data_IF_909438571694
#
_entry.id   IF_909438571694
#
_cell.length_a   1.000
_cell.length_b   1.000
_cell.length_c   1.000
_cell.angle_alpha   90.00
_cell.angle_beta   90.00
_cell.angle_gamma   90.00
#
_symmetry.space_group_name_H-M   'P 1'
#
loop_
_entity.id
_entity.type
_entity.pdbx_description
1 polymer ?
#
# COMPACT_ATOMS: atom_id res chain seq x y z
N UNK A 1 1.56 11.06 29.05
CA UNK A 1 2.19 11.16 30.40
C UNK A 1 2.65 10.13 31.26
N UNK A 2 3.76 9.75 31.33
CA UNK A 2 4.66 8.66 32.56
C UNK A 2 5.02 7.61 31.29
N UNK A 3 5.79 7.76 30.71
CA UNK A 3 6.73 6.57 30.53
C UNK A 3 8.13 7.67 30.17
N UNK A 4 8.77 8.14 31.05
CA UNK A 4 9.82 8.91 31.10
C UNK A 4 10.04 9.50 32.28
N UNK A 5 10.98 8.45 32.95
CA UNK A 5 11.81 8.58 34.22
C UNK A 5 12.55 7.17 34.48
N UNK A 6 13.69 7.41 34.70
CA UNK A 6 15.39 6.88 34.88
C UNK A 6 15.12 6.48 33.43
N UNK A 7 16.90 6.94 32.91
CA UNK A 7 17.53 6.48 33.37
C UNK A 7 18.92 7.40 33.94
N UNK A 8 18.83 8.15 34.99
CA UNK A 8 20.26 9.35 35.36
C UNK A 8 20.65 8.38 36.83
N UNK A 9 21.78 8.67 37.00
CA UNK A 9 22.31 7.70 37.88
C UNK A 9 23.03 6.88 37.51
N UNK A 10 24.57 5.98 37.37
CA UNK A 10 25.92 6.29 38.12
C UNK A 10 27.17 6.43 37.29
N UNK A 11 27.89 7.16 37.51
CA UNK A 11 29.15 6.86 37.70
C UNK A 11 29.97 8.00 37.70
N UNK A 12 30.58 8.57 38.93
CA UNK A 12 31.12 9.69 38.93
C UNK A 12 32.60 9.23 38.90
N UNK A 13 33.82 9.73 37.81
CA UNK A 13 35.13 9.83 39.02
C UNK A 13 36.47 9.99 37.45
N UNK A 14 36.43 11.46 37.68
CA UNK A 14 37.92 12.08 37.15
C UNK A 14 37.54 12.86 35.75
N UNK A 15 37.89 14.42 35.96
CA UNK A 15 38.33 15.32 34.96
C UNK A 15 39.67 15.02 34.35
N UNK A 16 40.38 16.28 33.41
CA UNK A 16 39.33 16.42 32.46
C UNK A 16 40.55 16.44 31.11
N UNK A 17 39.52 16.52 29.95
CA UNK A 17 40.17 17.66 28.77
C UNK A 17 38.95 17.57 28.08
N UNK A 18 39.04 19.37 28.03
CA UNK A 18 38.38 20.30 27.26
C UNK A 18 38.08 19.75 25.83
N UNK A 19 37.61 19.13 25.00
CA UNK A 19 37.41 19.00 23.80
C UNK A 19 35.85 19.77 24.22
N UNK A 20 35.12 21.08 23.18
CA UNK A 20 34.18 21.92 23.48
C UNK A 20 33.25 20.72 21.95
N UNK A 21 32.34 19.99 22.84
CA UNK A 21 31.91 19.12 22.20
C UNK A 21 30.67 19.87 21.77
N UNK A 22 30.80 20.13 20.56
CA UNK A 22 28.92 20.62 19.80
C UNK A 22 27.94 20.01 20.61
N UNK A 23 26.86 20.40 20.60
CA UNK A 23 25.88 19.84 21.67
C UNK A 23 25.12 18.94 20.08
N UNK A 24 25.10 17.48 20.71
CA UNK A 24 24.52 16.59 19.53
C UNK A 24 23.50 16.80 19.00
N UNK A 25 23.60 16.87 17.83
CA UNK A 25 22.54 17.08 16.86
C UNK A 25 21.61 16.02 17.05
N UNK A 26 20.35 15.96 16.26
CA UNK A 26 19.19 15.01 16.49
C UNK A 26 19.78 13.97 15.27
N UNK A 27 20.87 14.31 14.81
CA UNK A 27 21.10 13.07 13.58
C UNK A 27 22.37 12.35 14.82
N UNK A 28 23.11 12.61 15.64
CA UNK A 28 23.60 11.94 16.72
C UNK A 28 22.60 10.81 17.34
N UNK A 29 21.98 11.23 17.40
CA UNK A 29 20.32 10.77 18.60
C UNK A 29 19.59 9.70 17.62
N UNK A 30 19.41 9.22 16.34
CA UNK A 30 19.19 8.87 15.53
C UNK A 30 20.18 7.34 15.84
N UNK A 31 21.52 7.94 15.31
CA UNK A 31 23.05 7.20 15.68
C UNK A 31 22.64 6.53 16.51
N UNK A 32 22.96 7.09 17.53
CA UNK A 32 23.16 6.29 18.76
C UNK A 32 21.88 5.45 19.82
N UNK A 33 20.93 5.64 18.71
CA UNK A 33 19.65 4.50 19.21
C UNK A 33 20.11 3.07 18.52
N UNK A 34 21.22 3.01 17.91
CA UNK A 34 21.52 1.74 17.01
C UNK A 34 20.48 1.02 16.18
N UNK A 35 19.97 1.60 15.83
CA UNK A 35 18.69 1.19 14.98
C UNK A 35 18.96 1.55 13.71
N UNK A 36 19.69 0.99 12.62
CA UNK A 36 19.92 1.44 11.36
C UNK A 36 18.28 1.15 10.76
N UNK A 37 17.88 2.58 10.53
CA UNK A 37 16.51 2.97 9.35
C UNK A 37 16.65 2.89 8.62
N UNK A 38 15.56 2.15 7.35
CA UNK A 38 15.91 2.53 5.96
C UNK A 38 16.68 3.91 5.37
N UNK A 39 16.49 4.10 4.94
CA UNK A 39 17.28 5.70 4.00
C UNK A 39 16.07 6.53 4.08
N UNK A 40 14.34 5.72 3.66
CA UNK A 40 13.57 6.56 4.02
C UNK A 40 12.49 6.59 4.73
N UNK A 41 13.20 6.13 5.43
CA UNK A 41 13.08 6.71 7.05
C UNK A 41 13.55 7.73 7.69
N UNK A 42 14.55 7.05 7.87
CA UNK A 42 15.85 8.17 8.15
C UNK A 42 14.97 9.91 7.59
N UNK A 43 15.04 10.52 5.93
CA UNK A 43 14.41 11.23 5.49
C UNK A 43 13.14 11.54 5.81
N UNK A 44 12.23 11.11 6.36
CA UNK A 44 11.42 10.97 6.89
C UNK A 44 11.56 11.96 8.49
N UNK A 45 12.13 11.22 9.27
CA UNK A 45 12.75 11.72 10.46
C UNK A 45 13.29 13.34 10.51
N UNK A 46 14.20 13.11 9.48
CA UNK A 46 14.92 14.31 9.39
C UNK A 46 14.01 15.29 8.95
N UNK A 47 12.84 15.89 7.92
CA UNK A 47 11.89 16.21 7.44
C UNK A 47 10.98 16.77 8.71
N UNK A 48 10.53 15.59 9.42
CA UNK A 48 10.01 16.00 10.46
C UNK A 48 10.33 16.79 11.78
N UNK A 49 11.66 16.33 11.96
CA UNK A 49 12.57 17.04 12.99
C UNK A 49 12.96 18.43 12.62
N UNK A 50 12.92 18.98 11.45
CA UNK A 50 13.38 20.08 11.09
C UNK A 50 11.36 21.20 11.20
N UNK A 51 10.78 20.73 11.45
CA UNK A 51 9.95 21.20 11.65
C UNK A 51 9.57 22.07 12.87
N UNK A 52 10.74 21.03 13.62
CA UNK A 52 10.58 21.44 15.30
C UNK A 52 11.68 23.13 15.42
N UNK A 53 12.53 22.76 14.52
CA UNK A 53 13.50 23.96 14.47
C UNK A 53 13.12 25.71 14.89
N UNK A 54 14.39 26.17 15.80
CA UNK A 54 13.96 27.50 15.81
C UNK A 54 14.87 27.90 14.78
N UNK A 55 14.37 29.24 14.28
CA UNK A 55 14.82 30.01 13.22
C UNK A 55 16.19 30.45 13.64
N UNK A 56 16.97 30.68 14.71
CA UNK A 56 18.55 30.76 15.43
C UNK A 56 18.93 29.12 14.94
N UNK A 57 18.74 28.14 14.79
CA UNK A 57 19.14 27.22 14.84
C UNK A 57 19.17 26.66 13.40
N UNK A 58 18.03 27.10 12.20
CA UNK A 58 17.48 27.44 11.09
C UNK A 58 19.42 28.00 10.47
N UNK A 59 19.50 29.25 10.72
CA UNK A 59 20.24 30.51 10.84
C UNK A 59 21.93 29.77 10.23
N UNK A 60 21.93 28.78 11.78
CA UNK A 60 23.42 28.00 11.94
C UNK A 60 23.11 26.55 10.74
N UNK A 61 22.54 26.10 10.51
CA UNK A 61 22.30 25.43 9.83
C UNK A 61 22.61 25.35 7.91
N UNK A 62 22.01 26.76 7.72
CA UNK A 62 22.13 27.60 6.30
C UNK A 62 23.88 28.04 6.78
N UNK A 63 23.79 28.25 7.65
CA UNK A 63 25.71 29.25 7.48
C UNK A 63 26.98 27.23 7.80
N UNK A 64 26.47 26.61 8.21
CA UNK A 64 27.19 24.90 7.83
C UNK A 64 27.43 24.74 6.42
N UNK A 65 26.06 24.82 5.95
CA UNK A 65 25.99 24.31 4.42
C UNK A 65 26.70 25.13 3.56
N UNK A 66 26.86 26.26 3.83
CA UNK A 66 27.63 27.61 2.94
C UNK A 66 29.50 26.49 2.88
N UNK A 67 29.60 25.80 4.38
CA UNK A 67 31.12 25.35 4.26
C UNK A 67 31.04 23.98 3.89
N UNK A 68 30.06 22.80 4.34
CA UNK A 68 29.81 21.72 3.73
C UNK A 68 28.44 21.75 2.76
N UNK A 69 28.40 21.96 1.43
CA UNK A 69 27.05 21.58 0.64
C UNK A 69 26.40 20.26 0.19
N UNK A 70 27.29 19.53 0.90
CA UNK A 70 26.47 17.94 0.62
C UNK A 70 26.23 17.19 1.97
N UNK A 71 26.55 18.21 2.62
CA UNK A 71 25.59 17.95 4.01
C UNK A 71 23.61 17.45 3.41
N UNK A 72 23.56 15.97 3.60
CA UNK A 72 22.29 16.10 3.23
C UNK A 72 20.94 16.25 4.35
N UNK A 73 21.78 15.78 5.63
CA UNK A 73 20.98 15.92 6.70
C UNK A 73 20.32 17.21 7.25
N UNK A 74 21.51 18.56 7.27
CA UNK A 74 21.61 19.68 7.37
C UNK A 74 20.26 20.18 6.41
N UNK A 75 20.28 19.72 5.14
CA UNK A 75 19.20 20.03 3.86
C UNK A 75 17.77 19.69 4.66
N UNK A 76 18.10 17.96 4.21
CA UNK A 76 16.54 17.77 4.92
C UNK A 76 15.99 18.49 6.18
N UNK A 77 16.43 18.71 7.43
CA UNK A 77 16.16 19.53 8.69
C UNK A 77 15.90 20.99 7.80
N UNK A 78 16.63 21.83 7.25
CA UNK A 78 15.83 22.87 6.46
C UNK A 78 14.76 22.58 5.35
N UNK A 79 14.46 22.17 4.85
CA UNK A 79 13.85 21.73 4.01
C UNK A 79 12.29 21.45 4.67
N UNK A 80 11.96 20.70 6.15
CA UNK A 80 11.20 20.30 7.06
C UNK A 80 10.95 21.70 7.70
N UNK A 81 11.87 22.80 8.03
CA UNK A 81 11.75 23.72 8.63
C UNK A 81 10.75 24.79 7.81
N UNK A 82 11.35 24.89 6.78
CA UNK A 82 10.79 26.25 5.68
C UNK A 82 10.22 25.97 5.03
N UNK A 83 9.28 24.21 4.81
CA UNK A 83 8.50 23.98 4.48
C UNK A 83 7.14 24.10 5.70
N UNK A 84 7.15 23.89 6.79
CA UNK A 84 6.17 24.35 7.69
C UNK A 84 6.25 25.03 8.74
N UNK A 85 7.34 26.17 8.52
CA UNK A 85 7.67 27.73 9.46
C UNK A 85 7.55 28.76 8.44
N UNK A 86 8.72 28.36 7.58
CA UNK A 86 8.56 29.73 6.22
C UNK A 86 7.60 30.58 6.17
N UNK A 87 7.52 31.85 6.42
CA UNK A 87 7.02 32.68 5.92
C UNK A 87 7.31 33.84 5.22
N UNK A 88 6.59 34.11 3.65
CA UNK A 88 7.10 35.25 2.83
C UNK A 88 7.66 34.60 1.80
N UNK A 89 8.13 35.91 0.38
CA UNK A 89 9.20 35.24 -0.52
C UNK A 89 10.50 34.35 -0.28
N UNK A 90 11.06 35.12 0.69
CA UNK A 90 12.50 34.69 1.28
C UNK A 90 12.87 33.38 1.12
N UNK A 91 12.11 32.89 2.63
CA UNK A 91 11.87 31.59 2.96
C UNK A 91 10.94 30.82 2.07
N UNK A 92 10.29 30.81 0.95
CA UNK A 92 10.15 29.71 -0.05
C UNK A 92 11.09 30.15 -1.10
N UNK A 93 11.84 30.70 -1.01
CA UNK A 93 13.30 30.80 -2.41
C UNK A 93 13.98 29.60 -1.41
N UNK A 94 14.67 29.98 -0.22
CA UNK A 94 15.55 28.77 0.17
C UNK A 94 14.92 27.58 0.07
N UNK A 95 13.42 27.55 0.33
CA UNK A 95 12.64 25.73 0.06
C UNK A 95 13.43 25.72 -1.05
N UNK A 96 12.25 26.41 -2.13
CA UNK A 96 13.05 26.46 -3.27
C UNK A 96 14.09 25.75 -3.73
N UNK A 97 15.16 26.72 -3.29
CA UNK A 97 16.43 26.71 -3.25
C UNK A 97 17.39 25.04 -3.19
N UNK A 98 16.99 24.55 -1.86
CA UNK A 98 17.25 23.41 -1.31
C UNK A 98 16.76 22.09 -1.76
N UNK A 99 15.60 22.35 -1.79
CA UNK A 99 14.42 21.02 -2.93
C UNK A 99 15.60 20.93 -4.08
N UNK A 100 15.73 21.94 -5.24
CA UNK A 100 16.11 21.72 -6.40
C UNK A 100 17.57 21.28 -6.31
N UNK A 101 17.97 21.35 -5.36
CA UNK A 101 19.63 20.76 -5.12
C UNK A 101 19.38 19.51 -4.78
N UNK A 102 18.49 19.04 -4.20
CA UNK A 102 18.28 17.70 -3.83
C UNK A 102 17.77 17.03 -5.00
N UNK A 103 17.04 17.46 -5.93
CA UNK A 103 16.59 16.93 -7.09
C UNK A 103 17.54 16.55 -8.32
N UNK A 104 18.68 17.88 -8.23
CA UNK A 104 19.74 17.60 -8.92
C UNK A 104 20.70 17.19 -9.15
N UNK A 105 20.86 17.04 -7.87
CA UNK A 105 22.38 15.99 -7.29
C UNK A 105 21.67 14.80 -6.82
N UNK A 106 20.95 14.29 -6.07
CA UNK A 106 20.41 13.21 -5.72
C UNK A 106 19.05 12.98 -5.84
N UNK A 107 18.53 12.45 -7.26
CA UNK A 107 17.60 12.76 -7.75
C UNK A 107 17.02 10.72 -7.13
N UNK A 108 18.26 10.31 -6.64
CA UNK A 108 18.31 8.77 -6.28
C UNK A 108 17.72 8.24 -4.57
N UNK A 109 18.30 9.73 -4.20
CA UNK A 109 17.56 9.22 -2.68
C UNK A 109 16.38 9.52 -2.54
N UNK A 110 15.73 9.17 -0.93
CA UNK A 110 14.35 8.37 -1.37
C UNK A 110 14.00 9.83 -0.61
N UNK A 111 14.07 10.94 -0.05
CA UNK A 111 13.92 11.82 0.48
C UNK A 111 13.16 12.39 -0.72
N UNK A 112 13.60 12.51 -2.02
CA UNK A 112 13.37 13.17 -3.40
C UNK A 112 11.81 12.95 -3.30
N UNK A 113 11.51 11.69 -3.12
CA UNK A 113 9.73 10.93 -3.08
C UNK A 113 8.79 11.04 -1.81
N UNK A 114 9.63 12.72 -1.04
CA UNK A 114 8.66 12.81 -0.12
C UNK A 114 7.75 14.11 -0.30
N UNK A 115 6.57 14.43 0.05
CA UNK A 115 5.90 15.23 -0.49
C UNK A 115 6.64 16.60 -0.56
N UNK A 116 7.34 17.13 0.62
CA UNK A 116 7.60 18.06 0.98
C UNK A 116 8.99 19.04 -0.48
N UNK A 117 9.67 18.05 -0.95
CA UNK A 117 10.69 18.22 -2.59
C UNK A 117 9.42 18.07 -3.78
N UNK A 118 7.90 17.55 -3.60
CA UNK A 118 7.24 17.09 -4.66
C UNK A 118 6.76 18.38 -5.20
N UNK A 119 6.19 19.16 -4.41
CA UNK A 119 5.26 20.67 -3.85
C UNK A 119 5.90 21.28 -3.52
N UNK A 120 6.55 22.45 -4.08
CA UNK A 120 6.42 23.61 -3.02
C UNK A 120 5.67 24.65 -2.86
N UNK A 121 4.95 24.95 -1.64
CA UNK A 121 3.56 25.65 -1.51
C UNK A 121 4.01 27.29 -1.84
N UNK A 122 2.64 27.48 -2.83
CA UNK A 122 3.05 29.09 -3.37
C UNK A 122 3.58 29.15 -4.28
N UNK A 123 4.20 28.80 -5.00
CA UNK A 123 5.50 28.43 -5.47
C UNK A 123 5.31 27.96 -7.22
N UNK A 124 4.74 28.66 -7.92
CA UNK A 124 4.80 27.55 -9.26
C UNK A 124 5.64 27.66 -9.95
N UNK A 125 6.42 28.69 -10.21
CA UNK A 125 7.71 28.83 -10.62
C UNK A 125 8.54 27.52 -10.45
N UNK A 126 9.16 27.51 -8.73
CA UNK A 126 10.02 26.44 -8.51
C UNK A 126 9.45 25.18 -8.74
N UNK A 127 7.68 24.64 -9.03
CA UNK A 127 6.88 23.78 -8.98
C UNK A 127 7.46 23.39 -10.88
N UNK A 128 7.42 24.46 -11.24
CA UNK A 128 7.68 24.25 -12.74
C UNK A 128 9.34 24.14 -13.02
N UNK A 129 9.99 24.64 -12.24
CA UNK A 129 11.53 24.12 -12.32
C UNK A 129 12.05 22.89 -12.36
N UNK A 130 11.34 22.40 -10.86
CA UNK A 130 11.16 20.82 -10.60
C UNK A 130 11.02 20.02 -11.51
N UNK A 131 9.52 20.14 -12.01
CA UNK A 131 9.08 19.33 -13.30
C UNK A 131 10.06 19.13 -14.43
N UNK A 132 11.01 20.04 -14.65
CA UNK A 132 12.19 20.43 -15.85
C UNK A 132 13.26 19.61 -15.29
N UNK A 133 13.51 19.70 -14.05
CA UNK A 133 14.30 18.91 -13.40
C UNK A 133 14.03 16.97 -13.43
N UNK A 134 12.99 16.57 -13.15
CA UNK A 134 12.69 15.37 -13.48
C UNK A 134 12.59 15.08 -14.58
N UNK A 135 12.08 15.96 -15.61
CA UNK A 135 12.11 15.24 -16.88
C UNK A 135 13.49 14.96 -17.63
N UNK A 136 14.85 15.86 -17.57
CA UNK A 136 16.12 15.70 -17.63
C UNK A 136 16.64 14.81 -16.46
N UNK A 137 16.11 14.90 -15.37
CA UNK A 137 17.00 13.21 -14.41
C UNK A 137 16.22 11.61 -15.55
N UNK A 138 14.82 11.98 -15.54
CA UNK A 138 14.75 10.55 -16.41
C UNK A 138 15.40 10.04 -17.33
N UNK A 139 15.65 11.69 -19.00
CA UNK A 139 16.75 11.67 -19.45
C UNK A 139 18.05 11.06 -19.36
N UNK A 140 18.55 11.46 -18.04
CA UNK A 140 19.80 11.02 -18.18
C UNK A 140 20.28 9.89 -17.77
N UNK A 141 19.27 9.31 -16.30
CA UNK A 141 19.17 8.13 -15.46
C UNK A 141 17.86 7.63 -15.71
N UNK A 142 18.16 6.95 -17.09
CA UNK A 142 16.64 6.09 -18.18
C UNK A 142 16.64 4.41 -17.42
N UNK A 143 18.44 4.34 -16.46
CA UNK A 143 18.35 2.59 -16.02
C UNK A 143 18.49 2.79 -14.44
N UNK A 144 18.34 3.89 -14.24
CA UNK A 144 18.34 3.97 -12.54
C UNK A 144 17.60 4.02 -11.92
N UNK A 145 17.72 2.35 -11.21
CA UNK A 145 16.20 2.31 -10.73
C UNK A 145 15.33 2.91 -9.41
N UNK A 146 16.00 3.17 -8.45
CA UNK A 146 15.95 4.33 -7.41
C UNK A 146 15.23 5.38 -7.99
N UNK A 147 16.05 6.61 -9.06
CA UNK A 147 15.70 7.36 -9.74
C UNK A 147 14.36 7.42 -10.37
N UNK A 148 13.76 6.05 -11.03
CA UNK A 148 13.03 5.88 -11.80
C UNK A 148 11.70 5.45 -10.52
N UNK A 149 11.81 5.11 -9.68
CA UNK A 149 10.64 5.12 -8.34
C UNK A 149 10.26 6.46 -7.54
N UNK A 150 11.31 7.40 -7.30
CA UNK A 150 11.47 8.64 -7.10
C UNK A 150 10.75 9.41 -7.68
N UNK A 151 11.02 9.38 -9.39
CA UNK A 151 9.98 9.94 -9.90
C UNK A 151 8.84 9.64 -10.44
N UNK A 152 8.61 8.38 -10.50
CA UNK A 152 7.02 7.50 -10.33
C UNK A 152 5.95 8.87 -9.24
N UNK A 153 7.16 8.29 -7.87
CA UNK A 153 5.97 8.98 -7.32
C UNK A 153 5.76 10.55 -7.42
N UNK A 154 6.39 11.30 -7.91
CA UNK A 154 6.62 12.93 -8.51
C UNK A 154 5.24 12.81 -9.48
N UNK A 155 5.29 11.64 -10.61
CA UNK A 155 4.39 12.00 -11.48
C UNK A 155 3.17 11.38 -11.27
N UNK A 156 2.97 10.85 -10.25
CA UNK A 156 2.17 9.65 -9.77
C UNK A 156 0.59 10.63 -10.21
N UNK A 157 0.68 12.06 -9.47
CA UNK A 157 -0.62 13.02 -9.31
C UNK A 157 -0.25 14.14 -9.79
N UNK A 158 0.64 14.85 -10.85
CA UNK A 158 0.39 15.17 -11.94
C UNK A 158 0.99 15.05 -13.44
N UNK A 159 1.03 14.14 -13.76
CA UNK A 159 0.98 13.18 -15.03
C UNK A 159 0.92 11.55 -15.17
N UNK A 160 0.08 11.36 -14.76
CA UNK A 160 -0.49 9.67 -14.30
C UNK A 160 -0.10 9.04 -16.00
N UNK A 161 -0.17 9.24 -17.15
CA UNK A 161 0.44 8.40 -18.26
C UNK A 161 2.16 8.24 -17.81
N UNK A 162 2.88 9.36 -17.65
CA UNK A 162 3.95 9.14 -17.48
C UNK A 162 4.16 8.21 -16.04
N UNK A 163 3.35 8.53 -15.34
CA UNK A 163 3.65 7.61 -14.12
C UNK A 163 3.35 6.03 -14.23
N UNK A 164 2.31 5.65 -14.92
CA UNK A 164 2.03 4.66 -15.44
C UNK A 164 3.35 3.73 -16.28
N UNK A 165 3.95 4.47 -17.57
CA UNK A 165 5.24 4.62 -17.88
C UNK A 165 6.30 3.85 -17.02
N UNK A 166 6.20 4.69 -15.99
CA UNK A 166 7.38 4.61 -15.22
C UNK A 166 7.41 3.37 -14.22
N UNK A 167 6.06 3.27 -13.93
CA UNK A 167 5.77 1.68 -12.97
C UNK A 167 6.10 0.59 -13.84
N UNK A 168 5.45 0.72 -15.03
CA UNK A 168 5.79 -0.21 -16.29
C UNK A 168 7.18 -0.40 -16.17
N UNK A 169 8.16 0.20 -16.21
CA UNK A 169 9.50 0.08 -16.40
C UNK A 169 10.47 -0.14 -15.25
N UNK A 170 9.77 -0.01 -13.95
CA UNK A 170 9.99 -0.31 -13.06
C UNK A 170 9.37 -2.03 -12.77
N UNK A 171 8.86 -2.43 -13.04
CA UNK A 171 8.06 -3.76 -12.64
C UNK A 171 8.98 -4.63 -13.44
N UNK A 172 9.08 -4.25 -15.11
CA UNK A 172 10.09 -5.53 -15.69
C UNK A 172 11.26 -5.58 -14.88
N UNK A 173 12.02 -4.51 -14.11
CA UNK A 173 13.39 -4.53 -13.57
C UNK A 173 13.36 -5.64 -11.85
N UNK A 174 11.79 -5.51 -11.27
CA UNK A 174 11.55 -6.20 -10.33
C UNK A 174 10.39 -7.10 -10.35
N UNK A 175 10.30 -7.95 -11.39
CA UNK A 175 9.09 -8.53 -11.65
C UNK A 175 8.20 -9.29 -10.75
N UNK A 176 9.23 -9.98 -9.48
CA UNK A 176 8.40 -10.55 -8.15
C UNK A 176 8.12 -9.87 -7.52
N UNK A 177 8.28 -8.25 -7.63
CA UNK A 177 7.52 -7.28 -6.46
C UNK A 177 6.19 -7.00 -6.78
N UNK A 178 5.40 -7.80 -6.13
CA UNK A 178 4.23 -6.89 -5.82
C UNK A 178 3.18 -6.02 -5.56
N UNK A 179 4.23 -4.81 -5.50
CA UNK A 179 3.71 -3.52 -5.11
C UNK A 179 3.91 -2.89 -6.13
N UNK A 180 4.23 -3.00 -7.05
CA UNK A 180 3.75 -2.40 -8.45
C UNK A 180 2.91 -2.39 -9.20
N UNK A 181 1.78 -3.98 -9.03
CA UNK A 181 0.68 -4.17 -9.22
C UNK A 181 -0.52 -3.87 -9.27
N UNK A 182 -0.06 -3.42 -7.41
CA UNK A 182 -1.07 -2.23 -6.20
C UNK A 182 -0.54 -1.13 -6.73
N UNK A 183 0.46 -0.85 -7.33
CA UNK A 183 0.48 1.05 -7.55
C UNK A 183 -0.41 1.53 -8.65
N UNK A 184 0.07 0.25 -9.93
CA UNK A 184 -0.85 0.72 -11.19
C UNK A 184 -2.73 0.48 -10.86
N UNK A 185 -2.77 -0.47 -9.90
CA UNK A 185 -4.20 -0.51 -9.23
C UNK A 185 -4.89 0.94 -9.13
N UNK A 186 -3.49 1.48 -8.15
CA UNK A 186 -4.09 2.56 -7.70
C UNK A 186 -4.37 4.04 -8.21
N UNK A 187 -3.24 3.92 -9.28
CA UNK A 187 -2.61 4.88 -10.06
C UNK A 187 -4.66 4.85 -10.77
N UNK A 188 -4.79 3.78 -12.12
CA UNK A 188 -6.51 3.67 -12.91
C UNK A 188 -7.17 3.87 -12.00
N UNK A 189 -7.22 3.10 -10.58
CA UNK A 189 -8.71 4.07 -9.63
C UNK A 189 -9.09 5.28 -9.21
N UNK A 190 -7.31 6.40 -9.25
CA UNK A 190 -7.64 7.29 -9.11
C UNK A 190 -7.73 8.12 -10.40
N UNK A 191 -7.38 7.87 -11.41
CA UNK A 191 -7.06 8.66 -12.45
C UNK A 191 -7.84 8.38 -14.34
N UNK A 192 -8.58 6.56 -13.85
CA UNK A 192 -8.75 5.94 -15.18
C UNK A 192 -7.33 4.99 -16.01
N UNK A 193 -7.25 4.40 -16.82
CA UNK A 193 -6.48 4.06 -17.48
C UNK A 193 -5.71 5.16 -18.77
N UNK A 194 -4.33 5.59 -18.29
CA UNK A 194 -4.17 6.73 -19.39
C UNK A 194 -3.84 6.42 -20.83
N UNK A 195 -4.86 7.07 -21.23
CA UNK A 195 -4.63 7.15 -23.02
C UNK A 195 -6.06 6.46 -23.08
N UNK A 196 -7.12 5.94 -22.63
CA UNK A 196 -8.55 5.27 -22.67
C UNK A 196 -9.43 5.91 -22.25
N UNK A 197 -10.43 6.18 -23.05
CA UNK A 197 -11.38 6.93 -22.65
C UNK A 197 -12.63 5.76 -22.63
N UNK A 198 -12.92 5.02 -21.10
CA UNK A 198 -13.91 3.94 -20.61
C UNK A 198 -14.91 4.55 -20.05
N UNK A 199 -16.18 5.57 -21.11
CA UNK A 199 -17.57 6.10 -20.05
C UNK A 199 -18.45 5.19 -19.34
N UNK A 200 -18.05 4.18 -19.55
CA UNK A 200 -18.97 3.47 -18.14
C UNK A 200 -17.83 2.50 -17.33
N UNK A 201 -18.12 3.39 -16.10
CA UNK A 201 -17.31 3.07 -15.18
C UNK A 201 -17.03 1.59 -14.43
N UNK A 202 -17.99 0.83 -14.94
CA UNK A 202 -17.91 -0.61 -14.39
C UNK A 202 -17.36 -1.21 -15.64
N UNK A 203 -16.99 -1.17 -17.02
CA UNK A 203 -16.64 -1.20 -17.94
C UNK A 203 -14.86 -1.10 -16.97
N UNK A 204 -14.89 0.36 -17.05
CA UNK A 204 -13.49 1.06 -16.71
C UNK A 204 -12.58 -0.06 -15.90
N UNK A 205 -13.48 0.24 -14.64
CA UNK A 205 -12.81 -0.61 -14.05
C UNK A 205 -12.31 -2.30 -13.76
N UNK A 206 -13.16 -3.13 -14.61
CA UNK A 206 -12.91 -4.35 -15.19
C UNK A 206 -11.67 -4.16 -15.89
N UNK A 207 -11.34 -2.85 -16.87
CA UNK A 207 -10.19 -3.13 -17.80
C UNK A 207 -8.84 -2.53 -17.19
N UNK A 208 -9.28 -1.91 -16.07
CA UNK A 208 -7.71 -1.74 -14.48
C UNK A 208 -7.46 -2.58 -14.33
N UNK A 209 -8.36 -3.97 -14.08
CA UNK A 209 -7.89 -5.32 -13.70
C UNK A 209 -7.82 -6.03 -14.26
N UNK A 210 -8.27 -6.43 -15.47
CA UNK A 210 -7.65 -7.54 -16.07
C UNK A 210 -5.47 -6.62 -17.02
N UNK A 211 -5.66 -5.01 -17.09
CA UNK A 211 -4.80 -4.38 -17.08
C UNK A 211 -3.28 -5.00 -16.47
N UNK A 212 -4.16 -4.61 -15.15
CA UNK A 212 -3.03 -5.02 -13.76
C UNK A 212 -2.56 -6.43 -13.74
N UNK A 213 -3.60 -7.72 -14.15
CA UNK A 213 -3.25 -8.94 -14.23
C UNK A 213 -2.32 -9.15 -15.35
N UNK A 214 -2.37 -8.91 -16.67
CA UNK A 214 -1.48 -8.93 -17.92
C UNK A 214 -0.23 -8.43 -17.64
N UNK A 215 -0.10 -7.30 -16.75
CA UNK A 215 1.57 -6.76 -16.08
C UNK A 215 2.08 -7.59 -14.84
N UNK A 216 1.00 -8.52 -14.28
CA UNK A 216 2.06 -8.74 -13.42
C UNK A 216 2.45 -10.32 -13.56
N UNK A 217 3.68 -9.56 -13.77
CA UNK A 217 5.18 -10.75 -14.61
C UNK A 217 5.28 -12.00 -13.88
N UNK A 218 5.23 -12.17 -12.31
CA UNK A 218 5.39 -12.58 -11.27
C UNK A 218 4.24 -14.39 -11.41
N UNK A 219 4.21 -15.34 -11.95
CA UNK A 219 2.78 -16.18 -11.82
C UNK A 219 2.45 -16.22 -10.68
N UNK A 220 2.70 -16.71 -9.39
CA UNK A 220 2.17 -16.57 -8.38
C UNK A 220 1.46 -15.49 -7.62
N UNK A 221 1.85 -14.32 -8.16
CA UNK A 221 1.04 -13.17 -7.51
C UNK A 221 0.31 -12.47 -8.86
N UNK A 222 0.20 -13.10 -9.86
CA UNK A 222 -0.58 -12.82 -11.10
C UNK A 222 -1.81 -14.11 -10.76
N UNK A 223 -1.25 -14.99 -10.13
CA UNK A 223 -2.52 -16.23 -9.56
C UNK A 223 -3.08 -16.09 -8.48
N UNK A 224 -3.10 -15.05 -7.73
CA UNK A 224 -3.40 -15.15 -6.37
C UNK A 224 -4.05 -13.71 -6.41
N UNK A 225 -4.02 -12.83 -7.25
CA UNK A 225 -4.32 -10.92 -7.30
C UNK A 225 -5.76 -10.94 -7.70
N UNK A 226 -6.26 -11.69 -8.79
CA UNK A 226 -7.53 -11.51 -8.70
C UNK A 226 -8.70 -11.92 -7.79
N UNK A 227 -8.05 -12.33 -7.16
CA UNK A 227 -9.09 -13.41 -5.62
C UNK A 227 -9.07 -11.63 -4.62
N UNK A 228 -7.70 -11.17 -4.80
CA UNK A 228 -8.05 -10.25 -3.77
C UNK A 228 -8.44 -8.86 -4.55
N UNK A 229 -8.14 -8.69 -5.77
CA UNK A 229 -8.93 -7.56 -6.97
C UNK A 229 -10.34 -7.81 -6.34
N UNK A 230 -10.74 -9.32 -6.58
CA UNK A 230 -12.25 -9.21 -6.29
C UNK A 230 -12.84 -9.00 -4.79
N UNK A 231 -12.14 -9.40 -3.89
CA UNK A 231 -12.42 -8.83 -3.06
C UNK A 231 -12.51 -7.45 -2.20
N UNK A 232 -11.78 -6.60 -3.08
CA UNK A 232 -11.70 -5.35 -2.71
C UNK A 232 -12.59 -4.46 -3.68
N UNK A 233 -13.08 -5.06 -4.97
CA UNK A 233 -14.17 -4.45 -5.89
C UNK A 233 -15.61 -4.69 -4.59
N UNK A 234 -15.66 -5.69 -4.59
CA UNK A 234 -16.69 -6.13 -3.51
C UNK A 234 -17.33 -5.50 -2.69
N UNK A 235 -15.99 -5.03 -1.91
CA UNK A 235 -16.45 -3.88 -0.25
C UNK A 235 -16.27 -2.76 -0.68
N UNK A 236 -16.42 -2.05 -2.23
CA UNK A 236 -16.51 -0.80 -2.88
C UNK A 236 -18.06 -1.02 -3.24
N UNK A 237 -18.53 -1.69 -3.53
CA UNK A 237 -19.75 -2.14 -4.55
C UNK A 237 -19.71 -2.11 -6.29
N UNK A 238 -18.77 -2.68 -6.67
CA UNK A 238 -18.09 -2.71 -7.92
C UNK A 238 -18.50 -4.46 -8.12
N UNK A 239 -19.77 -4.62 -8.22
CA UNK A 239 -20.31 -5.84 -7.91
C UNK A 239 -19.76 -6.86 -9.76
N UNK A 240 -19.89 -5.35 -10.89
CA UNK A 240 -19.49 -6.19 -12.05
C UNK A 240 -17.53 -6.43 -12.23
N UNK A 241 -16.99 -5.78 -11.54
CA UNK A 241 -15.79 -6.15 -11.42
C UNK A 241 -15.59 -7.47 -10.40
N UNK A 242 -15.98 -7.54 -9.49
CA UNK A 242 -15.90 -8.42 -8.35
C UNK A 242 -16.25 -9.67 -9.00
N UNK A 243 -17.13 -9.62 -10.18
CA UNK A 243 -17.79 -11.01 -10.82
C UNK A 243 -16.86 -11.69 -11.86
N UNK A 244 -16.10 -10.76 -12.64
CA UNK A 244 -15.27 -11.16 -13.70
C UNK A 244 -14.07 -11.45 -13.29
N UNK A 245 -13.37 -10.74 -12.22
CA UNK A 245 -11.99 -11.14 -11.27
C UNK A 245 -12.29 -12.12 -10.71
N UNK A 246 -13.45 -12.45 -10.18
CA UNK A 246 -13.71 -13.93 -9.53
C UNK A 246 -14.09 -15.44 -10.45
N UNK A 247 -14.34 -14.96 -11.42
CA UNK A 247 -14.06 -16.16 -12.83
C UNK A 247 -12.93 -16.27 -13.11
N UNK A 248 -12.11 -14.90 -13.23
CA UNK A 248 -10.40 -15.56 -13.44
C UNK A 248 -9.95 -15.77 -12.26
N UNK A 249 -10.14 -15.66 -11.13
CA UNK A 249 -9.44 -15.99 -10.06
C UNK A 249 -10.19 -17.69 -10.35
N UNK A 250 -11.55 -18.39 -10.10
CA UNK A 250 -11.98 -19.61 -10.46
C UNK A 250 -10.98 -20.39 -11.00
N UNK A 251 -10.44 -19.97 -12.46
CA UNK A 251 -9.41 -20.58 -13.51
C UNK A 251 -8.36 -20.85 -12.63
N UNK A 252 -7.51 -20.14 -11.79
CA UNK A 252 -6.25 -20.52 -10.93
C UNK A 252 -6.39 -21.71 -10.76
N UNK A 253 -4.62 -22.12 -10.70
CA UNK A 253 -4.25 -23.54 -10.46
C UNK A 253 -3.29 -23.04 -8.79
N UNK A 254 -4.14 -22.86 -7.81
CA UNK A 254 -4.11 -22.34 -6.64
C UNK A 254 -5.29 -22.79 -6.01
N UNK A 255 -4.66 -23.83 -5.20
CA UNK A 255 -5.84 -24.59 -4.44
C UNK A 255 -6.91 -23.75 -3.67
N UNK A 256 -6.37 -22.81 -2.83
CA UNK A 256 -7.65 -22.04 -2.56
C UNK A 256 -8.39 -21.23 -3.57
N UNK A 257 -8.13 -21.25 -4.58
CA UNK A 257 -8.90 -20.21 -5.31
C UNK A 257 -10.63 -20.50 -5.90
N UNK A 258 -10.91 -21.90 -5.51
CA UNK A 258 -12.08 -22.33 -6.29
C UNK A 258 -13.25 -21.86 -5.16
N UNK A 259 -13.02 -22.24 -4.04
CA UNK A 259 -13.70 -21.94 -2.17
C UNK A 259 -13.83 -20.52 -2.45
N UNK A 260 -12.91 -19.51 -2.24
CA UNK A 260 -12.83 -18.18 -2.36
C UNK A 260 -13.56 -17.42 -3.52
N UNK A 261 -12.89 -18.18 -5.01
CA UNK A 261 -14.22 -17.76 -5.88
C UNK A 261 -15.49 -17.58 -6.01
N UNK A 262 -15.81 -18.69 -5.64
CA UNK A 262 -17.23 -18.94 -5.33
C UNK A 262 -17.91 -18.70 -4.18
N UNK A 263 -17.31 -18.19 -2.83
CA UNK A 263 -17.45 -17.23 -2.05
C UNK A 263 -17.88 -15.83 -2.46
N UNK A 264 -17.39 -15.44 -3.02
CA UNK A 264 -17.14 -13.91 -3.70
C UNK A 264 -18.66 -14.06 -4.34
N UNK A 265 -18.81 -14.66 -5.40
CA UNK A 265 -19.94 -14.95 -6.49
C UNK A 265 -21.08 -14.99 -6.03
N UNK A 266 -21.02 -15.82 -5.20
CA UNK A 266 -22.40 -15.69 -4.27
C UNK A 266 -23.35 -14.82 -3.40
N UNK A 267 -21.75 -14.07 -2.95
CA UNK A 267 -22.24 -12.89 -2.29
C UNK A 267 -22.54 -11.46 -2.91
N UNK A 268 -21.71 -11.55 -4.01
CA UNK A 268 -22.23 -10.61 -5.31
C UNK A 268 -23.89 -11.23 -5.93
N UNK A 269 -23.92 -12.59 -5.85
CA UNK A 269 -25.29 -13.06 -6.26
C UNK A 269 -26.61 -12.48 -5.28
N UNK A 270 -25.85 -13.02 -4.13
CA UNK A 270 -27.01 -12.34 -2.71
C UNK A 270 -27.34 -11.16 -2.48
N UNK A 271 -26.36 -10.28 -2.87
CA UNK A 271 -26.18 -8.52 -2.72
C UNK A 271 -27.56 -7.88 -4.39
N UNK A 272 -27.24 -9.07 -5.43
CA UNK A 272 -28.01 -8.48 -6.24
C UNK A 272 -29.08 -9.15 -6.93
N UNK A 273 -29.81 -9.61 -5.70
CA UNK A 273 -31.18 -10.35 -5.28
C UNK A 273 -30.92 -11.53 -6.26
N UNK A 274 -29.95 -11.85 -6.57
CA UNK A 274 -29.95 -13.62 -7.01
C UNK A 274 -29.99 -14.56 -6.41
N UNK A 275 -30.66 -14.58 -5.52
CA UNK A 275 -30.71 -15.76 -4.63
C UNK A 275 -30.55 -17.33 -5.01
N UNK A 276 -31.34 -17.89 -5.99
CA UNK A 276 -30.82 -18.72 -6.61
C UNK A 276 -29.52 -19.05 -6.94
N UNK A 277 -28.97 -18.30 -7.41
CA UNK A 277 -26.96 -18.39 -7.81
C UNK A 277 -26.48 -18.14 -6.99
N UNK A 278 -26.83 -17.47 -5.51
CA UNK A 278 -26.42 -17.30 -4.52
C UNK A 278 -25.93 -18.98 -3.41
N UNK A 279 -26.98 -19.61 -3.81
CA UNK A 279 -27.29 -20.65 -3.11
C UNK A 279 -26.45 -21.54 -3.97
N UNK A 280 -26.56 -21.99 -5.19
CA UNK A 280 -25.59 -22.69 -6.01
C UNK A 280 -24.01 -22.12 -5.73
N UNK A 281 -23.73 -20.89 -5.96
CA UNK A 281 -22.23 -21.08 -5.44
C UNK A 281 -22.04 -21.15 -4.18
N UNK A 282 -22.95 -21.15 -3.05
CA UNK A 282 -22.23 -22.21 -2.21
C UNK A 282 -22.44 -23.47 -1.82
N UNK A 283 -23.00 -24.12 -2.87
CA UNK A 283 -22.60 -25.71 -2.88
C UNK A 283 -21.64 -25.95 -3.88
N UNK A 284 -21.43 -25.23 -4.92
CA UNK A 284 -20.10 -24.93 -5.75
C UNK A 284 -18.46 -24.76 -4.85
N UNK A 285 -18.27 -24.14 -3.62
CA UNK A 285 -17.87 -23.51 -3.06
C UNK A 285 -17.32 -24.78 -1.90
N UNK A 286 -17.65 -26.12 -2.44
CA UNK A 286 -17.69 -26.98 -1.33
C UNK A 286 -17.52 -28.52 -2.76
N UNK A 287 -17.23 -28.14 -4.02
CA UNK A 287 -17.43 -29.67 -5.16
C UNK A 287 -15.71 -29.78 -4.50
N UNK A 288 -15.77 -31.08 -5.43
CA UNK A 288 -14.83 -31.78 -5.43
C UNK A 288 -13.06 -31.32 -6.06
N UNK A 289 -12.96 -29.99 -6.75
CA UNK A 289 -12.06 -29.58 -6.89
C UNK A 289 -11.72 -29.04 -5.59
N UNK A 290 -12.36 -28.10 -4.67
CA UNK A 290 -12.05 -27.77 -3.42
C UNK A 290 -11.67 -28.72 -2.11
N UNK A 291 -11.78 -30.34 -2.39
CA UNK A 291 -11.86 -31.03 -1.52
C UNK A 291 -10.62 -30.95 -0.44
N UNK A 292 -9.06 -30.98 -1.46
CA UNK A 292 -8.14 -30.73 -0.64
C UNK A 292 -8.49 -29.86 0.24
N UNK A 293 -8.62 -28.17 -0.15
CA UNK A 293 -8.60 -27.15 0.52
C UNK A 293 -9.34 -27.05 1.71
N UNK A 294 -10.81 -27.63 1.78
CA UNK A 294 -11.77 -27.70 2.61
C UNK A 294 -11.02 -28.51 4.02
N UNK A 295 -10.41 -29.99 3.51
CA UNK A 295 -9.29 -30.69 4.11
C UNK A 295 -8.36 -29.66 5.12
N UNK A 296 -7.53 -29.36 4.66
CA UNK A 296 -6.40 -28.58 5.02
C UNK A 296 -7.04 -27.54 5.96
N UNK A 297 -7.55 -26.43 5.49
CA UNK A 297 -8.00 -24.91 5.79
C UNK A 297 -9.14 -24.98 6.13
N UNK A 298 -10.37 -25.47 6.16
CA UNK A 298 -11.89 -25.79 6.74
C UNK A 298 -12.45 -24.86 5.40
N UNK A 299 -14.03 -25.10 5.76
CA UNK A 299 -14.75 -24.63 4.92
C UNK A 299 -15.24 -23.10 5.10
N UNK A 300 -14.88 -22.16 3.73
CA UNK A 300 -15.39 -20.86 3.87
C UNK A 300 -16.75 -20.63 4.75
N UNK A 301 -17.36 -19.94 5.87
CA UNK A 301 -18.57 -19.83 6.09
C UNK A 301 -19.26 -18.72 6.30
N UNK A 302 -18.51 -17.53 5.51
CA UNK A 302 -19.00 -16.04 5.43
C UNK A 302 -20.43 -15.94 4.38
N UNK A 303 -20.67 -16.77 3.03
CA UNK A 303 -21.75 -16.88 2.47
C UNK A 303 -22.73 -17.56 3.27
N UNK A 304 -22.43 -18.72 3.79
CA UNK A 304 -23.20 -19.62 4.10
C UNK A 304 -23.95 -18.80 5.43
N UNK A 305 -23.61 -18.20 6.66
CA UNK A 305 -23.43 -17.13 7.56
C UNK A 305 -24.66 -16.50 6.29
N UNK A 306 -24.50 -15.33 5.68
CA UNK A 306 -25.50 -14.49 4.92
C UNK A 306 -26.56 -15.31 4.37
N UNK A 307 -26.40 -16.37 4.11
CA UNK A 307 -27.76 -17.03 3.66
C UNK A 307 -28.58 -17.53 4.97
N UNK A 308 -27.95 -17.94 5.72
CA UNK A 308 -29.20 -18.49 6.52
C UNK A 308 -29.50 -17.32 7.50
N UNK A 309 -28.91 -16.50 7.85
CA UNK A 309 -29.29 -14.87 7.88
C UNK A 309 -30.66 -14.33 7.17
N UNK A 310 -30.48 -14.77 5.56
CA UNK A 310 -32.02 -14.52 5.12
C UNK A 310 -32.60 -15.46 4.96
N UNK A 311 -32.91 -16.70 6.00
CA UNK A 311 -33.52 -17.82 6.00
C UNK A 311 -33.43 -19.05 5.36
N UNK A 312 -32.37 -18.98 4.58
CA UNK A 312 -32.33 -20.09 3.73
C UNK A 312 -31.29 -21.14 3.78
N UNK A 313 -31.82 -21.97 5.09
CA UNK A 313 -31.62 -23.08 6.26
C UNK A 313 -31.18 -24.46 4.59
N UNK A 314 -31.84 -24.95 4.24
CA UNK A 314 -31.86 -26.01 3.47
C UNK A 314 -30.63 -26.33 2.79
N UNK A 315 -30.19 -24.95 1.64
CA UNK A 315 -29.05 -24.88 1.06
C UNK A 315 -27.95 -24.91 2.28
N UNK A 316 -27.88 -24.31 3.44
CA UNK A 316 -26.73 -24.43 4.68
C UNK A 316 -26.72 -25.49 5.16
N UNK A 317 -27.47 -25.91 5.53
CA UNK A 317 -27.75 -27.32 6.04
C UNK A 317 -27.23 -28.36 5.12
N UNK A 318 -27.28 -28.49 3.76
CA UNK A 318 -27.04 -29.54 2.35
C UNK A 318 -25.13 -29.35 2.80
N UNK A 319 -24.74 -27.75 2.35
CA UNK A 319 -23.73 -26.90 2.53
C UNK A 319 -22.47 -27.86 3.43
N UNK A 320 -23.22 -27.92 4.52
CA UNK A 320 -22.55 -28.42 5.68
C UNK A 320 -22.48 -29.78 5.95
N UNK A 321 -22.91 -30.36 5.14
CA UNK A 321 -23.29 -31.93 5.04
C UNK A 321 -22.30 -32.65 4.53
N UNK A 322 -21.96 -31.53 3.67
CA UNK A 322 -21.19 -32.15 2.41
C UNK A 322 -19.97 -31.92 3.05
N UNK A 323 -19.63 -30.42 3.78
CA UNK A 323 -18.15 -30.16 4.81
C UNK A 323 -17.95 -30.84 5.60
N UNK A 324 -18.99 -31.73 6.16
CA UNK A 324 -18.84 -32.66 7.20
C UNK A 324 -18.30 -33.98 6.32
N UNK A 325 -18.35 -34.34 4.89
CA UNK A 325 -17.42 -35.28 4.63
C UNK A 325 -15.76 -34.99 4.44
N UNK A 326 -15.59 -33.39 4.06
CA UNK A 326 -14.56 -33.27 3.43
C UNK A 326 -13.74 -32.98 4.76
N UNK A 327 -13.89 -31.94 6.08
CA UNK A 327 -13.45 -31.63 6.98
C UNK A 327 -13.52 -32.24 8.28
N UNK A 328 -12.61 -33.49 8.67
CA UNK A 328 -12.62 -34.58 9.63
C UNK A 328 -12.45 -33.65 10.95
N UNK A 329 -11.30 -33.10 10.93
CA UNK A 329 -10.92 -32.19 11.82
C UNK A 329 -12.04 -31.13 12.34
N UNK A 330 -13.21 -30.26 11.46
CA UNK A 330 -14.12 -29.62 12.26
C UNK A 330 -15.08 -30.81 12.39
N UNK A 331 -15.48 -32.07 12.45
CA UNK A 331 -16.31 -33.25 12.48
C UNK A 331 -17.34 -32.43 13.82
N UNK A 332 -17.04 -32.20 14.54
CA UNK A 332 -17.67 -31.75 16.20
C UNK A 332 -18.11 -30.77 15.61
N UNK A 333 -18.08 -29.34 15.35
CA UNK A 333 -18.39 -28.19 15.15
C UNK A 333 -19.14 -28.02 13.64
N UNK A 334 -18.98 -29.11 13.07
CA UNK A 334 -20.02 -29.09 11.97
C UNK A 334 -21.07 -30.05 12.16
N UNK A 335 -21.30 -30.98 13.01
CA UNK A 335 -22.50 -31.55 13.68
C UNK A 335 -22.97 -30.82 14.61
N UNK A 336 -22.49 -29.47 15.54
CA UNK A 336 -23.16 -28.68 16.19
C UNK A 336 -24.14 -28.34 15.34
N UNK A 337 -23.36 -26.89 14.50
CA UNK A 337 -24.40 -26.52 13.69
C UNK A 337 -25.58 -27.42 12.37
N UNK A 338 -25.02 -28.23 12.05
CA UNK A 338 -26.00 -28.78 11.40
C UNK A 338 -27.34 -29.51 12.48
N UNK A 339 -27.41 -30.14 13.84
CA UNK A 339 -28.26 -30.08 14.83
C UNK A 339 -28.70 -28.67 15.15
N UNK A 340 -28.41 -27.40 15.31
CA UNK A 340 -29.02 -26.38 15.39
C UNK A 340 -29.82 -25.79 14.65
N UNK A 341 -29.19 -25.77 12.72
CA UNK A 341 -30.13 -25.75 11.73
C UNK A 341 -31.39 -27.02 11.85
N UNK A 342 -31.17 -27.93 11.83
CA UNK A 342 -32.64 -28.68 12.20
C UNK A 342 -33.42 -28.72 13.20
N UNK A 343 -33.24 -28.20 14.72
CA UNK A 343 -33.46 -27.72 15.34
C UNK A 343 -34.40 -26.61 15.12
N UNK A 344 -34.11 -25.71 14.28
CA UNK A 344 -34.72 -24.41 13.91
C UNK A 344 -33.86 -23.28 14.65
N UNK A 345 -32.76 -23.52 15.14
CA UNK A 345 -31.81 -22.46 15.42
C UNK A 345 -31.26 -22.28 14.71
N UNK A 346 -30.77 -20.78 14.86
CA UNK A 346 -29.77 -20.72 13.87
C UNK A 346 -28.33 -20.63 14.19
N UNK A 347 -27.12 -20.97 13.94
CA UNK A 347 -26.20 -21.54 14.32
C UNK A 347 -25.16 -20.38 14.48
N UNK A 348 -24.10 -19.70 15.23
CA UNK A 348 -23.19 -19.37 14.77
C UNK A 348 -21.97 -19.68 14.10
N UNK A 349 -22.10 -19.44 13.09
CA UNK A 349 -21.17 -19.57 11.56
C UNK A 349 -19.61 -19.16 11.46
N UNK A 350 -19.29 -18.50 13.08
CA UNK A 350 -18.45 -17.19 12.87
C UNK A 350 -18.05 -16.06 12.66
N UNK A 351 -17.41 -15.25 12.76
CA UNK A 351 -16.65 -14.06 12.05
C UNK A 351 -16.70 -13.88 10.54
N UNK A 352 -17.34 -12.73 10.21
CA UNK A 352 -16.82 -12.67 8.35
C UNK A 352 -14.92 -12.85 8.43
#
# INVERSE_FOLDING_TARGET
>A
MKLLIAILLVAAGREPVQREERPPGVANILDALGLLQPESVRSILLLHSGKSLLRSKADELETALRKDPNDIDDRLMLIGYYASNGRGAADRFRLRTHVLWMIGNHPEHAATAEPSLRDLPDDPEGNSEILELWKRNLASHSNDLPVLKNAEKFFFGKNPAEADRLIHRISEREPNNREWAAELANLYRMFGIPGENIDNPGERAVEEYRRVLELTKNPAAREALPGEMADAAFRIGDFPAAVELAKIYLKSSDRLAVQRANTILGRVALRTGRLADAKQYLLDSADPGAAKDIALSGPTLVLAKELIEQGERDVVLRYLEICLKLWPRGENILRIWIADIKTGRTPNLGAP
#
